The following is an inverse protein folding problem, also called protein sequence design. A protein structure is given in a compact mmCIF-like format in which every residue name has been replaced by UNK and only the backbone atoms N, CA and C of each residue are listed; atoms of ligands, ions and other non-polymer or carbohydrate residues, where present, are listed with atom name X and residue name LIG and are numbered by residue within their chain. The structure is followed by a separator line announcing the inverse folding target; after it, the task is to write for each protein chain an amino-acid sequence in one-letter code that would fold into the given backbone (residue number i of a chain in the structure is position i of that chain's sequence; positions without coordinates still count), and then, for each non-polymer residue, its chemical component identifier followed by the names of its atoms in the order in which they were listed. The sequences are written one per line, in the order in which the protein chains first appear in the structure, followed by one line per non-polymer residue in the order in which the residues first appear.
data_IF_129908733544
#
_entry.id   IF_129908733544
#
_cell.length_a   1.000
_cell.length_b   1.000
_cell.length_c   1.000
_cell.angle_alpha   90.00
_cell.angle_beta   90.00
_cell.angle_gamma   90.00
#
_symmetry.space_group_name_H-M   'P 1'
#
loop_
_entity.id
_entity.type
_entity.pdbx_description
1 polymer ?
#
# COMPACT_ATOMS: atom_id res chain seq x y z
N UNK A 1 13.40 12.49 14.96
CA UNK A 1 13.40 10.99 14.72
C UNK A 1 12.61 11.34 13.54
N UNK A 2 13.76 10.53 12.10
CA UNK A 2 12.47 10.36 11.12
C UNK A 2 11.76 9.04 11.73
N UNK A 3 10.64 9.78 11.26
CA UNK A 3 8.98 8.67 11.65
C UNK A 3 8.66 7.95 11.23
N UNK A 4 9.38 6.79 11.49
CA UNK A 4 9.00 5.47 10.28
C UNK A 4 7.52 5.64 10.18
N UNK A 5 7.12 5.63 8.89
CA UNK A 5 5.96 5.41 8.03
C UNK A 5 5.25 3.73 7.83
N UNK A 6 4.34 3.55 8.11
CA UNK A 6 3.51 2.44 8.04
C UNK A 6 3.02 2.09 6.33
N UNK A 7 2.92 1.23 5.86
CA UNK A 7 2.17 0.98 4.47
C UNK A 7 1.41 -0.35 4.40
N UNK A 8 0.39 -0.02 4.58
CA UNK A 8 -1.19 -1.34 4.55
C UNK A 8 -1.16 -1.11 3.04
N UNK A 9 -1.42 -2.43 2.37
CA UNK A 9 -1.29 -2.49 0.72
C UNK A 9 -2.77 -3.46 0.50
N UNK A 10 -3.19 -3.11 -0.88
CA UNK A 10 -3.77 -4.37 -1.46
C UNK A 10 -3.65 -5.90 -1.35
N UNK A 11 -4.17 -6.71 -0.81
CA UNK A 11 -4.41 -8.16 -0.36
C UNK A 11 -3.93 -8.88 -1.76
N UNK A 12 -4.03 -8.29 -3.42
CA UNK A 12 -3.49 -8.52 -4.33
C UNK A 12 -4.82 -9.61 -5.29
N UNK A 13 -5.50 -9.30 -4.60
CA UNK A 13 -6.94 -10.04 -5.53
C UNK A 13 -7.48 -9.87 -6.66
N UNK A 14 -6.70 -8.18 -7.66
CA UNK A 14 -7.17 -7.81 -8.70
C UNK A 14 -5.83 -7.55 -9.29
N UNK A 15 -5.35 -7.68 -10.33
CA UNK A 15 -3.96 -7.05 -11.24
C UNK A 15 -3.26 -5.73 -10.64
N UNK A 16 -4.27 -4.65 -10.35
CA UNK A 16 -3.72 -3.36 -9.83
C UNK A 16 -3.53 -3.57 -8.43
N UNK A 17 -4.06 -4.71 -7.24
CA UNK A 17 -3.63 -5.08 -5.86
C UNK A 17 -2.56 -6.18 -6.08
N UNK A 18 -1.93 -6.51 -6.81
CA UNK A 18 -0.87 -7.20 -7.35
C UNK A 18 0.19 -6.04 -7.29
N UNK A 19 0.25 -5.45 -8.34
CA UNK A 19 1.14 -4.46 -7.96
C UNK A 19 1.26 -3.20 -7.12
N UNK A 20 0.16 -3.08 -6.05
CA UNK A 20 -0.17 -2.61 -4.91
C UNK A 20 0.92 -3.37 -4.14
N UNK A 21 0.54 -4.69 -3.75
CA UNK A 21 0.81 -5.86 -2.67
C UNK A 21 2.73 -5.67 -2.74
N UNK A 22 3.07 -5.91 -4.23
CA UNK A 22 4.80 -5.98 -4.82
C UNK A 22 5.60 -4.42 -4.58
N UNK A 23 4.58 -3.13 -4.86
CA UNK A 23 5.62 -2.46 -4.86
C UNK A 23 5.70 -1.70 -3.05
N UNK A 24 4.50 -1.69 -2.01
CA UNK A 24 5.10 -1.98 -0.74
C UNK A 24 6.15 -2.43 -0.21
N UNK A 25 5.98 -4.13 -0.67
CA UNK A 25 6.84 -5.32 -0.44
C UNK A 25 7.87 -4.89 -0.40
N UNK A 26 8.71 -4.18 -1.96
CA UNK A 26 9.95 -3.70 -2.43
C UNK A 26 10.36 -2.51 -1.63
N UNK A 27 9.51 -1.81 -1.45
CA UNK A 27 9.92 -0.53 -0.72
C UNK A 27 10.36 -1.04 0.39
N UNK A 28 9.44 -2.07 1.53
CA UNK A 28 9.94 -2.24 3.10
C UNK A 28 10.75 -2.85 2.95
N UNK A 29 11.70 -3.67 1.73
CA UNK A 29 12.71 -4.15 1.85
C UNK A 29 13.68 -3.36 1.30
N UNK A 30 13.89 -2.20 0.30
CA UNK A 30 14.20 -1.40 0.59
C UNK A 30 14.45 -0.28 1.68
N UNK A 31 13.63 -0.08 1.72
CA UNK A 31 13.77 1.13 3.50
C UNK A 31 13.44 0.80 4.71
N UNK A 32 14.59 0.89 5.92
CA UNK A 32 14.11 0.46 7.18
C UNK A 32 13.18 1.38 7.51
N UNK A 33 12.98 2.71 6.71
CA UNK A 33 12.30 3.58 8.00
C UNK A 33 10.44 3.30 7.44
N UNK A 34 10.40 2.20 6.14
CA UNK A 34 8.59 2.15 6.15
C UNK A 34 8.81 0.45 6.52
N UNK A 35 7.72 0.46 7.06
CA UNK A 35 6.45 -0.72 7.54
C UNK A 35 5.93 -1.54 6.52
N UNK A 36 5.92 -2.61 6.12
CA UNK A 36 4.62 -3.19 5.54
C UNK A 36 3.84 -4.15 6.38
N UNK A 37 2.14 -3.39 6.24
CA UNK A 37 1.24 -4.05 7.15
C UNK A 37 0.63 -5.31 6.54
N UNK A 38 0.52 -6.40 7.05
CA UNK A 38 -0.20 -7.50 6.48
C UNK A 38 -1.86 -7.59 7.11
N UNK A 39 -2.63 -6.80 6.05
CA UNK A 39 -3.82 -6.45 5.96
C UNK A 39 -4.82 -7.96 6.13
N UNK A 40 -3.88 -9.23 6.11
CA UNK A 40 -4.58 -9.92 6.62
C UNK A 40 -4.60 -10.45 7.71
N UNK A 41 -3.57 -10.04 8.71
CA UNK A 41 -3.52 -10.15 10.22
C UNK A 41 -4.52 -8.91 10.64
N UNK A 42 -4.33 -7.85 10.10
CA UNK A 42 -5.50 -7.09 10.81
C UNK A 42 -6.97 -6.79 10.44
N UNK A 43 -7.17 -7.80 9.26
CA UNK A 43 -8.69 -8.14 9.04
C UNK A 43 -9.10 -9.32 10.09
N UNK A 44 -8.36 -10.49 10.42
CA UNK A 44 -8.56 -11.61 11.48
C UNK A 44 -8.23 -10.94 12.86
N UNK A 45 -8.07 -9.38 12.86
CA UNK A 45 -8.27 -9.35 14.63
C UNK A 45 -7.17 -10.16 15.18
N UNK A 46 -5.97 -10.37 14.63
CA UNK A 46 -4.94 -10.93 15.27
C UNK A 46 -4.27 -10.70 16.42
N UNK A 47 -4.77 -10.90 17.74
CA UNK A 47 -4.29 -10.27 19.41
C UNK A 47 -2.95 -9.70 18.69
N UNK A 48 -2.31 -8.39 19.21
CA UNK A 48 -0.73 -7.42 19.22
C UNK A 48 -0.55 -6.82 18.19
N UNK A 49 -1.41 -7.37 16.58
CA UNK A 49 -0.78 -6.91 15.28
C UNK A 49 -1.67 -5.59 15.39
N UNK A 50 -2.85 -5.23 16.01
CA UNK A 50 -3.53 -4.13 16.59
C UNK A 50 -2.78 -3.20 17.04
N UNK A 51 -1.91 -3.26 17.74
CA UNK A 51 -1.23 -2.39 18.82
C UNK A 51 -0.19 -1.71 18.52
N UNK A 52 0.42 -2.17 16.89
CA UNK A 52 1.19 -2.05 16.13
C UNK A 52 0.75 -0.90 15.33
N UNK A 53 -0.33 -0.97 15.37
CA UNK A 53 -1.10 0.11 13.85
C UNK A 53 -0.92 1.27 14.36
N UNK A 54 -1.10 1.93 15.61
CA UNK A 54 -1.44 3.01 16.34
C UNK A 54 -0.35 3.78 16.88
N UNK A 55 0.90 2.72 16.31
CA UNK A 55 2.01 3.24 17.07
C UNK A 55 2.82 4.40 15.64
N UNK A 56 2.22 4.18 14.36
CA UNK A 56 3.24 4.67 13.05
C UNK A 56 1.95 5.26 12.41
N UNK A 57 2.06 6.43 11.50
CA UNK A 57 0.88 6.78 10.05
C UNK A 57 1.42 6.02 9.61
N UNK A 58 -0.16 5.29 9.11
CA UNK A 58 -0.40 4.39 8.08
C UNK A 58 -0.59 5.62 6.70
N UNK A 59 -0.21 5.03 5.64
CA UNK A 59 -0.91 5.14 4.07
C UNK A 59 -1.66 4.10 3.70
N UNK A 60 -2.44 4.11 3.52
CA UNK A 60 -3.35 3.13 2.87
C UNK A 60 -3.34 3.13 1.34
N UNK A 61 -2.51 1.77 0.60
CA UNK A 61 -2.31 1.98 -0.88
C UNK A 61 -3.57 0.47 -1.16
N UNK A 62 -4.52 1.03 -2.04
CA UNK A 62 -5.70 0.88 -2.20
C UNK A 62 -5.55 0.03 -3.77
N UNK A 63 -6.26 -0.98 -4.43
CA UNK A 63 -5.80 -1.86 -5.82
C UNK A 63 -7.04 -1.80 -6.71
N UNK A 64 -8.00 -0.79 -6.09
CA UNK A 64 -9.36 -0.91 -6.82
C UNK A 64 -9.99 0.38 -6.18
N UNK A 65 -11.19 0.71 -6.63
CA UNK A 65 -12.02 1.87 -6.24
C UNK A 65 -12.87 0.54 -4.75
N UNK A 66 -12.83 -0.34 -4.70
CA UNK A 66 -13.07 -0.77 -3.76
C UNK A 66 -12.90 -0.39 -2.57
N UNK A 67 -11.68 0.31 -2.56
CA UNK A 67 -10.68 0.78 -1.30
C UNK A 67 -10.91 0.20 -0.09
N UNK A 68 -11.20 -1.25 0.15
CA UNK A 68 -10.97 -2.32 0.47
C UNK A 68 -9.66 -2.13 2.10
N UNK A 69 -8.68 -1.53 1.67
CA UNK A 69 -7.67 -0.71 3.06
C UNK A 69 -8.44 -0.02 3.74
N UNK A 70 -8.27 0.94 2.92
CA UNK A 70 -8.97 2.53 3.94
C UNK A 70 -10.20 2.19 4.79
N UNK A 71 -10.69 1.26 3.88
CA UNK A 71 -12.38 1.00 4.80
C UNK A 71 -11.99 -0.01 6.15
N UNK A 72 -10.90 -1.10 5.91
CA UNK A 72 -10.69 -1.74 6.63
C UNK A 72 -9.97 -1.47 8.13
N UNK A 73 -9.26 -0.50 7.88
CA UNK A 73 -8.41 0.59 8.83
C UNK A 73 -9.38 1.42 9.73
N UNK A 74 -10.07 2.01 9.11
CA UNK A 74 -10.85 3.33 9.72
C UNK A 74 -12.26 2.36 10.11
N UNK A 75 -12.62 1.01 9.96
CA UNK A 75 -13.53 -0.24 10.76
C UNK A 75 -12.97 -0.61 12.09
N UNK A 76 -11.37 -0.53 11.91
CA UNK A 76 -10.65 -1.20 12.88
C UNK A 76 -10.45 0.25 14.04
N UNK A 77 -10.72 1.74 13.74
CA UNK A 77 -10.11 2.76 14.65
C UNK A 77 -8.86 3.09 14.16
N UNK A 78 -8.44 2.83 13.64
CA UNK A 78 -6.65 3.39 13.23
C UNK A 78 -6.91 4.38 11.77
N UNK A 79 -6.52 5.65 12.60
CA UNK A 79 -6.18 6.91 11.74
C UNK A 79 -4.94 6.42 10.73
N UNK A 80 -5.56 6.89 9.44
CA UNK A 80 -4.36 6.59 8.26
C UNK A 80 -4.31 7.95 7.80
N UNK A 81 -3.24 8.84 7.65
CA UNK A 81 -2.54 9.90 7.06
C UNK A 81 -2.86 10.04 5.41
N UNK A 82 -3.50 8.94 4.68
CA UNK A 82 -3.41 9.31 3.38
C UNK A 82 -3.87 7.86 2.56
N UNK A 83 -4.82 7.94 1.78
CA UNK A 83 -4.83 7.26 1.00
C UNK A 83 -4.42 7.35 -0.94
N UNK A 84 -4.02 6.23 -1.32
CA UNK A 84 -3.56 6.46 -2.92
C UNK A 84 -4.39 4.72 -3.59
N UNK A 85 -4.96 4.69 -4.41
CA UNK A 85 -5.59 3.77 -5.18
C UNK A 85 -4.50 3.81 -6.57
N UNK A 86 -4.12 2.51 -6.76
CA UNK A 86 -3.34 1.92 -8.04
C UNK A 86 -4.24 1.95 -9.40
N UNK A 87 -5.56 2.02 -9.24
CA UNK A 87 -6.08 1.96 -10.21
C UNK A 87 -6.22 3.57 -10.79
N UNK A 88 -6.50 4.30 -9.99
CA UNK A 88 -6.31 5.71 -10.33
C UNK A 88 -4.88 6.23 -10.90
N UNK A 89 -4.10 6.16 -10.36
CA UNK A 89 -2.78 6.27 -10.70
C UNK A 89 -2.34 6.00 -12.46
N UNK A 90 -2.49 4.42 -12.25
CA UNK A 90 -2.34 3.50 -13.67
C UNK A 90 -3.38 4.12 -14.58
N UNK A 91 -4.01 4.83 -14.60
CA UNK A 91 -5.38 5.41 -15.31
C UNK A 91 -4.88 6.58 -15.99
N UNK A 92 -3.71 7.67 -15.58
CA UNK A 92 -2.83 8.66 -15.94
C UNK A 92 -1.96 8.14 -16.63
N UNK A 93 -1.59 7.08 -16.75
CA UNK A 93 -0.65 6.54 -17.95
C UNK A 93 -0.89 5.09 -18.86
N UNK A 94 0.05 5.11 -19.92
CA UNK A 94 -0.48 3.92 -20.54
C UNK A 94 -0.21 2.55 -20.51
N UNK A 95 0.23 2.67 -19.27
CA UNK A 95 0.70 0.75 -18.82
C UNK A 95 0.01 0.15 -17.94
N UNK A 96 -0.65 -0.72 -18.30
CA UNK A 96 -1.65 -1.44 -17.59
C UNK A 96 -1.22 -3.14 -16.58
N UNK A 97 -1.45 -3.30 -15.49
CA UNK A 97 -1.41 -4.49 -14.45
C UNK A 97 -2.66 -5.28 -15.25
N UNK A 98 -2.18 -6.66 -15.92
CA UNK A 98 -3.06 -7.32 -16.43
C UNK A 98 -3.49 -8.98 -15.30
N UNK A 99 -2.22 -9.39 -14.34
CA UNK A 99 -2.70 -10.50 -13.85
C UNK A 99 -2.48 -10.35 -12.42
N UNK A 100 -3.35 -10.68 -11.61
CA UNK A 100 -3.53 -11.14 -10.27
C UNK A 100 -2.57 -11.69 -9.79
N UNK A 101 -2.17 -12.72 -10.34
CA UNK A 101 -1.21 -13.69 -9.52
C UNK A 101 0.27 -13.48 -9.63
N UNK A 102 0.62 -13.23 -11.31
CA UNK A 102 2.21 -12.84 -12.12
C UNK A 102 2.18 -11.63 -12.06
N UNK A 103 3.02 -11.07 -11.86
CA UNK A 103 3.69 -9.92 -12.86
C UNK A 103 4.29 -10.50 -14.13
N UNK A 104 4.23 -9.27 -15.24
CA UNK A 104 5.00 -9.72 -16.24
C UNK A 104 5.69 -8.21 -16.68
N UNK A 105 6.44 -8.03 -17.55
CA UNK A 105 7.34 -6.75 -17.42
C UNK A 105 6.51 -5.34 -17.93
N UNK A 106 5.72 -5.49 -17.99
CA UNK A 106 4.81 -4.04 -18.01
C UNK A 106 4.03 -4.05 -16.54
N UNK A 107 3.46 -5.36 -16.01
CA UNK A 107 3.41 -5.11 -14.29
C UNK A 107 4.49 -4.69 -13.83
N UNK A 108 5.89 -5.22 -13.70
CA UNK A 108 6.77 -4.84 -13.13
C UNK A 108 7.23 -2.83 -13.79
N UNK A 109 6.54 -2.56 -14.70
CA UNK A 109 6.90 -1.36 -15.02
C UNK A 109 5.75 -0.11 -13.86
N UNK A 110 4.97 -0.68 -13.48
CA UNK A 110 3.35 -0.38 -13.31
C UNK A 110 4.12 -0.76 -11.52
N UNK A 111 4.73 -1.58 -11.40
CA UNK A 111 5.06 -1.35 -9.79
C UNK A 111 6.32 -0.23 -9.63
N UNK A 112 6.92 -0.11 -10.82
CA UNK A 112 7.91 1.42 -10.23
C UNK A 112 7.38 2.03 -10.33
N UNK A 113 6.08 2.56 -11.46
CA UNK A 113 5.37 4.03 -11.14
C UNK A 113 4.99 4.20 -9.77
N UNK A 114 4.05 3.48 -9.41
CA UNK A 114 3.34 2.74 -8.10
C UNK A 114 4.37 3.06 -6.76
N UNK A 115 6.25 2.76 -6.72
CA UNK A 115 6.66 2.89 -5.93
C UNK A 115 6.80 4.42 -5.78
N UNK A 116 7.28 4.98 -7.35
CA UNK A 116 7.22 6.53 -6.87
C UNK A 116 6.64 7.12 -6.54
N UNK A 117 5.52 7.38 -6.71
CA UNK A 117 4.60 7.82 -6.12
C UNK A 117 3.75 7.29 -4.86
N UNK A 118 4.28 6.41 -4.41
CA UNK A 118 4.29 6.10 -2.94
C UNK A 118 5.30 6.62 -1.81
N UNK A 119 6.81 6.96 -2.60
CA UNK A 119 7.61 7.81 -2.28
C UNK A 119 7.38 9.10 -2.32
N UNK A 120 7.32 9.83 -3.31
CA UNK A 120 6.86 11.08 -3.59
C UNK A 120 5.39 11.79 -2.43
N UNK A 121 5.03 10.68 -2.30
CA UNK A 121 3.47 11.08 -0.65
C UNK A 121 4.27 10.95 0.64
N UNK A 122 5.27 9.77 0.51
CA UNK A 122 6.01 10.19 1.93
C UNK A 122 6.27 11.33 2.13
N UNK A 123 7.46 11.77 1.23
CA UNK A 123 8.12 12.91 1.22
C UNK A 123 7.17 14.03 1.56
N UNK A 124 6.13 14.46 0.65
CA UNK A 124 5.41 15.06 1.06
C UNK A 124 4.27 15.31 2.76
N UNK A 125 4.32 14.32 3.57
CA UNK A 125 3.63 13.84 4.84
C UNK A 125 4.65 14.22 5.70
N UNK A 126 6.23 14.63 5.51
CA UNK A 126 7.68 14.67 6.00
C UNK A 126 7.49 16.18 6.25
N UNK A 127 7.17 17.12 5.06
CA UNK A 127 7.23 18.32 5.32
C UNK A 127 6.24 19.17 6.13
#
# INVERSE_FOLDING_TARGET
MEEKIALAACSGMSPNGLVARVAVHDLAIDDHEILSICMGSTSANVEGFTRVLDKYPILAINGCEGNCVGKILKEKGVDIVGELNVGDILAETEYKANDAARLDDEGEICVKIVKDIIEDKINELSE
#
